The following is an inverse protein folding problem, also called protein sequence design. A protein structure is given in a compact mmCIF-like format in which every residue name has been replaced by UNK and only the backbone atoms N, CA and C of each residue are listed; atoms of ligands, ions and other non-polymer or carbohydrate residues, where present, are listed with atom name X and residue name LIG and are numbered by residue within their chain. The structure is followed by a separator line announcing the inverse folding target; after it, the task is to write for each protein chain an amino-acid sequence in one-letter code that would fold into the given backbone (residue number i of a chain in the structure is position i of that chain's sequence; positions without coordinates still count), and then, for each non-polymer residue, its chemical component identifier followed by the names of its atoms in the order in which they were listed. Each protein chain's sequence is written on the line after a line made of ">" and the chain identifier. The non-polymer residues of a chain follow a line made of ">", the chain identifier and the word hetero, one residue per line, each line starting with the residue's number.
data_IF_621847666657
#
_entry.id   IF_621847666657
#
_cell.length_a   1.000
_cell.length_b   1.000
_cell.length_c   1.000
_cell.angle_alpha   90.00
_cell.angle_beta   90.00
_cell.angle_gamma   90.00
#
_symmetry.space_group_name_H-M   'P 1'
#
loop_
_entity.id
_entity.type
_entity.pdbx_description
1 polymer ?
#
# COMPACT_ATOMS: atom_id res chain seq x y z
N UNK A 1 -6.30 -10.19 -12.88
CA UNK A 1 -5.75 -8.43 -12.76
C UNK A 1 -6.86 -8.18 -11.84
N UNK A 2 -6.15 -7.35 -11.01
CA UNK A 2 -7.04 -6.90 -10.11
C UNK A 2 -7.76 -5.21 -10.60
N UNK A 3 -9.11 -5.79 -10.41
CA UNK A 3 -9.89 -4.24 -11.17
C UNK A 3 -10.21 -2.98 -9.94
N UNK A 4 -9.26 -2.02 -9.94
CA UNK A 4 -9.24 -0.88 -8.90
C UNK A 4 -10.58 -0.38 -8.90
N UNK A 5 -11.36 -0.18 -8.26
CA UNK A 5 -12.77 0.04 -8.41
C UNK A 5 -12.71 2.16 -7.53
N UNK A 6 -11.57 2.53 -6.51
CA UNK A 6 -11.16 3.67 -6.15
C UNK A 6 -10.39 4.88 -6.82
N UNK A 7 -10.88 6.19 -7.16
CA UNK A 7 -10.60 6.88 -7.28
C UNK A 7 -8.63 7.05 -7.54
N UNK A 8 -7.87 7.38 -8.49
CA UNK A 8 -6.55 7.48 -8.67
C UNK A 8 -5.72 6.61 -7.72
N UNK A 9 -6.16 5.06 -7.59
CA UNK A 9 -5.81 4.15 -6.85
C UNK A 9 -4.69 3.52 -8.12
N UNK A 10 -4.04 2.35 -8.19
CA UNK A 10 -3.43 2.48 -8.96
C UNK A 10 -2.40 0.71 -8.55
N UNK A 11 -2.68 -0.11 -9.64
CA UNK A 11 -2.02 -1.69 -9.09
C UNK A 11 -1.43 -1.70 -10.34
N UNK A 12 0.14 -1.37 -10.25
CA UNK A 12 1.01 -2.05 -11.00
C UNK A 12 1.76 -3.57 -11.09
N UNK A 13 1.72 -4.26 -12.15
CA UNK A 13 2.20 -5.21 -12.02
C UNK A 13 4.29 -5.32 -12.58
N UNK A 14 3.95 -5.31 -11.60
CA UNK A 14 6.04 -5.93 -11.63
C UNK A 14 7.16 -7.13 -11.77
N UNK A 15 8.01 -6.57 -12.43
CA UNK A 15 8.57 -7.28 -13.17
C UNK A 15 9.29 -8.47 -12.12
N UNK A 16 9.47 -9.52 -12.49
CA UNK A 16 10.83 -10.49 -11.14
C UNK A 16 11.26 -11.07 -12.51
N UNK A 17 12.94 -10.78 -12.74
CA UNK A 17 13.39 -10.81 -13.82
C UNK A 17 14.57 -12.22 -13.35
N UNK A 18 13.95 -13.37 -13.91
CA UNK A 18 14.77 -14.94 -13.53
C UNK A 18 16.46 -14.43 -13.78
N UNK A 19 17.01 -14.92 -12.66
CA UNK A 19 18.74 -15.11 -13.19
C UNK A 19 19.32 -16.25 -12.29
N UNK A 20 19.97 -17.01 -12.92
CA UNK A 20 20.17 -18.37 -12.03
C UNK A 20 21.24 -18.17 -10.67
N UNK A 21 21.50 -16.92 -10.46
CA UNK A 21 22.12 -16.62 -9.17
C UNK A 21 20.96 -16.12 -8.53
N UNK A 22 20.04 -15.46 -8.27
CA UNK A 22 19.07 -14.49 -7.87
C UNK A 22 18.49 -13.82 -8.41
N UNK A 23 17.28 -13.85 -8.66
CA UNK A 23 16.10 -12.86 -9.60
C UNK A 23 16.48 -11.61 -9.16
N UNK A 24 16.36 -10.50 -10.25
CA UNK A 24 15.92 -9.01 -9.94
C UNK A 24 14.34 -8.88 -9.97
N UNK A 25 13.83 -8.53 -9.12
CA UNK A 25 12.54 -7.93 -8.56
C UNK A 25 12.25 -6.49 -8.38
N UNK A 26 11.76 -6.40 -9.79
CA UNK A 26 11.51 -4.76 -9.67
C UNK A 26 10.42 -3.81 -8.43
N UNK A 27 11.05 -2.61 -8.06
CA UNK A 27 9.79 -2.48 -7.23
C UNK A 27 9.48 -0.67 -7.92
N UNK A 28 10.16 0.60 -8.06
CA UNK A 28 9.53 1.53 -8.77
C UNK A 28 10.95 1.99 -9.91
N UNK A 29 10.55 2.81 -10.62
CA UNK A 29 11.11 3.48 -11.83
C UNK A 29 10.78 4.48 -11.82
N UNK A 30 11.48 6.03 -12.35
CA UNK A 30 10.27 7.13 -12.12
C UNK A 30 10.10 7.42 -13.54
N UNK A 31 10.15 6.74 -14.20
CA UNK A 31 8.81 6.55 -15.46
C UNK A 31 7.77 5.93 -15.47
N UNK A 32 7.79 5.26 -14.54
CA UNK A 32 6.47 3.91 -13.70
C UNK A 32 5.14 5.41 -13.12
N UNK A 33 3.74 3.81 -13.56
CA UNK A 33 2.82 5.12 -13.58
C UNK A 33 2.86 5.08 -11.47
N UNK A 34 2.06 5.78 -11.53
CA UNK A 34 2.15 6.23 -9.78
C UNK A 34 3.58 7.07 -8.79
N UNK A 35 4.65 6.96 -9.89
CA UNK A 35 5.66 7.98 -9.29
C UNK A 35 5.49 9.83 -9.73
N UNK A 36 5.77 10.15 -8.35
CA UNK A 36 5.31 11.16 -7.82
C UNK A 36 6.15 12.20 -7.17
N UNK A 37 7.20 12.02 -7.62
CA UNK A 37 8.59 12.14 -7.12
C UNK A 37 9.49 11.10 -5.93
N UNK A 38 10.07 11.48 -5.24
CA UNK A 38 10.69 10.90 -4.18
C UNK A 38 11.31 11.95 -2.86
N UNK A 39 10.46 11.30 -1.99
CA UNK A 39 11.06 11.89 -0.45
C UNK A 39 11.32 11.33 0.85
N UNK A 40 10.95 9.58 0.62
CA UNK A 40 11.69 8.65 1.46
C UNK A 40 11.49 7.40 1.10
N UNK A 41 12.18 6.07 1.29
CA UNK A 41 11.66 4.83 1.25
C UNK A 41 12.05 4.26 2.51
N UNK A 42 11.06 3.95 2.72
CA UNK A 42 11.49 2.65 4.37
C UNK A 42 11.03 1.63 3.80
N UNK A 43 11.86 0.42 5.09
CA UNK A 43 10.92 -0.99 5.24
C UNK A 43 9.60 -0.55 6.57
N UNK A 44 8.54 -1.47 6.66
CA UNK A 44 7.68 -1.75 7.68
C UNK A 44 7.40 -3.24 7.66
N UNK A 45 7.69 -3.73 8.67
CA UNK A 45 7.02 -5.66 8.68
C UNK A 45 6.26 -5.25 10.00
N UNK A 46 4.87 -6.45 9.53
CA UNK A 46 3.87 -6.77 10.46
C UNK A 46 3.90 -8.28 10.48
N UNK A 47 3.43 -8.54 11.97
CA UNK A 47 3.51 -9.86 12.37
C UNK A 47 2.52 -10.34 11.36
N UNK A 48 2.16 -11.75 11.56
CA UNK A 48 1.25 -12.98 11.47
C UNK A 48 0.22 -12.04 12.15
N UNK A 49 -1.24 -12.56 11.47
CA UNK A 49 -2.28 -12.06 12.02
C UNK A 49 -2.36 -10.76 12.79
N UNK A 50 -1.55 -9.70 13.05
CA UNK A 50 -1.34 -8.30 13.43
C UNK A 50 -2.04 -7.65 12.24
N UNK A 51 -2.91 -6.68 12.84
CA UNK A 51 -3.17 -5.64 11.65
C UNK A 51 -2.83 -3.83 12.09
N UNK A 52 -2.44 -3.21 11.41
CA UNK A 52 -1.98 -1.77 12.00
C UNK A 52 -3.08 -1.43 11.58
N UNK A 53 -3.76 -0.29 12.06
CA UNK A 53 -5.30 0.08 11.93
C UNK A 53 -4.73 1.43 11.15
N UNK A 54 -6.08 2.23 10.59
CA UNK A 54 -6.08 3.29 9.88
C UNK A 54 -5.24 4.60 10.19
N UNK A 55 -4.73 4.89 9.14
CA UNK A 55 -3.82 5.91 8.69
C UNK A 55 -4.00 6.95 7.59
N UNK A 56 -4.37 8.04 7.50
CA UNK A 56 -4.56 9.09 6.27
C UNK A 56 -3.63 10.04 6.38
N UNK A 57 -2.61 9.97 4.91
CA UNK A 57 -2.13 10.88 4.38
C UNK A 57 -2.78 11.84 3.82
N UNK A 58 -2.40 13.40 4.14
CA UNK A 58 -3.18 14.48 3.83
C UNK A 58 -2.56 14.64 2.54
N UNK A 59 -1.06 14.51 1.96
CA UNK A 59 -0.38 15.58 1.20
C UNK A 59 0.34 13.82 0.35
N UNK A 60 0.97 12.98 1.42
CA UNK A 60 1.73 11.70 0.91
C UNK A 60 0.96 11.01 -0.52
N UNK A 61 1.95 10.55 -1.01
CA UNK A 61 1.11 9.54 -2.38
C UNK A 61 2.39 8.05 -1.68
N UNK A 62 1.59 7.09 -1.88
CA UNK A 62 2.08 5.76 -0.65
C UNK A 62 2.23 4.67 -1.69
N UNK A 63 3.20 4.13 -2.25
CA UNK A 63 3.67 3.34 -3.38
C UNK A 63 4.31 2.11 -2.37
N UNK A 64 3.53 0.96 -2.53
CA UNK A 64 3.50 -0.25 -1.52
C UNK A 64 4.31 -1.71 -2.65
N UNK A 65 5.03 -2.06 -1.71
CA UNK A 65 5.64 -2.98 -2.84
C UNK A 65 5.73 -4.12 -1.35
N UNK A 66 5.17 -5.49 -1.65
CA UNK A 66 5.54 -6.67 -0.23
C UNK A 66 6.18 -7.73 -1.10
N UNK A 67 7.56 -7.64 -0.95
CA UNK A 67 8.78 -8.61 -1.70
C UNK A 67 8.99 -9.83 -0.70
N UNK A 68 8.42 -9.77 0.71
CA UNK A 68 8.78 -11.03 1.34
C UNK A 68 7.20 -11.49 2.26
N UNK A 69 7.31 -12.30 2.23
CA UNK A 69 5.92 -12.39 2.97
C UNK A 69 4.44 -12.64 1.99
N UNK A 70 3.32 -11.68 2.76
CA UNK A 70 1.76 -11.77 2.15
C UNK A 70 1.19 -10.90 3.14
N UNK A 71 0.89 -9.23 2.51
CA UNK A 71 0.09 -8.30 3.18
C UNK A 71 -1.18 -8.10 2.60
N UNK A 72 -2.27 -8.12 3.38
CA UNK A 72 -3.09 -7.28 2.93
C UNK A 72 -3.72 -5.85 3.51
N UNK A 73 -3.76 -5.23 2.61
CA UNK A 73 -3.94 -3.73 2.48
C UNK A 73 -4.96 -3.77 1.82
N UNK A 74 -5.72 -2.56 2.96
CA UNK A 74 -7.49 -2.15 2.71
C UNK A 74 -7.43 -0.51 2.70
N UNK A 75 -7.98 -0.16 1.75
CA UNK A 75 -7.99 1.24 1.47
C UNK A 75 -9.76 1.54 1.76
N UNK A 76 -10.32 2.59 2.23
CA UNK A 76 -11.87 3.47 1.94
C UNK A 76 -11.21 4.98 1.98
N UNK A 77 -11.92 5.15 0.84
CA UNK A 77 -12.23 6.75 0.39
C UNK A 77 -13.35 7.37 1.13
N UNK A 78 -13.12 8.42 1.84
CA UNK A 78 -13.90 9.39 2.30
C UNK A 78 -13.80 11.06 1.78
N UNK A 79 -13.34 10.63 1.13
CA UNK A 79 -12.56 12.08 0.69
C UNK A 79 -13.97 12.36 -0.09
N UNK A 80 -14.80 14.25 0.09
CA UNK A 80 -15.90 14.41 -0.10
C UNK A 80 -16.34 14.58 -1.52
N UNK A 81 -15.24 14.88 -2.16
CA UNK A 81 -15.25 15.36 -3.73
C UNK A 81 -15.26 13.66 -4.61
N UNK A 82 -14.85 12.92 -3.67
CA UNK A 82 -14.67 11.95 -4.95
C UNK A 82 -16.11 11.05 -5.25
N UNK A 83 -15.85 10.59 -6.97
CA UNK A 83 -16.63 9.42 -7.17
C UNK A 83 -16.62 8.23 -6.48
N UNK A 84 -15.42 7.71 -5.86
CA UNK A 84 -15.72 6.77 -5.17
C UNK A 84 -16.14 6.80 -3.61
N UNK A 85 -16.44 7.90 -3.14
CA UNK A 85 -16.80 7.89 -1.90
C UNK A 85 -17.52 6.76 -1.05
N UNK A 86 -17.30 6.47 -0.19
CA UNK A 86 -17.59 5.80 0.86
C UNK A 86 -17.07 3.89 0.72
N UNK A 87 -16.48 3.96 -0.63
CA UNK A 87 -16.09 2.47 -1.04
C UNK A 87 -15.06 2.01 -0.67
N UNK A 88 -14.84 1.03 -0.59
CA UNK A 88 -13.55 -0.16 0.34
C UNK A 88 -12.80 -0.55 -1.39
N UNK A 89 -11.43 -1.26 -1.07
CA UNK A 89 -10.78 -1.70 -1.75
C UNK A 89 -9.25 -2.39 -1.05
N UNK A 90 -9.77 -3.64 -1.42
CA UNK A 90 -8.11 -4.42 -0.50
C UNK A 90 -7.66 -5.25 -1.94
N UNK A 91 -6.63 -5.43 -1.53
CA UNK A 91 -5.71 -6.48 -2.54
C UNK A 91 -4.25 -7.31 -1.33
N UNK A 92 -4.23 -8.39 -1.71
CA UNK A 92 -3.06 -9.16 -1.11
C UNK A 92 -1.71 -8.80 -1.99
N UNK A 93 -1.31 -8.20 -1.46
CA UNK A 93 0.50 -8.34 -2.13
C UNK A 93 1.33 -9.29 -1.64
N UNK A 94 1.72 -10.11 -2.67
CA UNK A 94 2.88 -10.99 -2.27
C UNK A 94 4.19 -11.57 -3.33
N UNK A 95 4.72 -12.52 -3.26
CA UNK A 95 5.62 -13.15 -4.21
C UNK A 95 4.77 -13.43 -5.34
N UNK A 96 3.68 -13.92 -5.26
CA UNK A 96 3.14 -14.75 -6.33
C UNK A 96 2.08 -13.33 -6.71
N UNK A 97 1.88 -12.19 -5.82
CA UNK A 97 0.86 -11.38 -6.53
C UNK A 97 1.71 -10.50 -6.45
N UNK A 98 2.74 -9.80 -6.97
CA UNK A 98 4.00 -8.98 -7.12
C UNK A 98 3.55 -8.16 -7.79
N UNK A 99 2.43 -6.51 -7.10
CA UNK A 99 2.41 -6.06 -8.15
C UNK A 99 2.44 -4.26 -6.87
N UNK A 100 2.45 -3.09 -7.40
CA UNK A 100 2.80 -2.12 -6.69
C UNK A 100 1.56 -1.90 -6.55
N UNK A 101 1.22 -0.89 -5.14
CA UNK A 101 0.12 -0.66 -4.78
C UNK A 101 0.60 0.82 -4.46
N UNK A 102 -0.34 2.14 -4.98
CA UNK A 102 -0.15 3.30 -5.38
C UNK A 102 -1.33 3.74 -4.64
N UNK A 103 -1.19 4.39 -3.96
CA UNK A 103 -2.35 4.78 -3.08
C UNK A 103 -2.21 6.70 -2.78
N UNK A 104 -2.98 7.26 -3.72
CA UNK A 104 -2.90 8.29 -3.62
C UNK A 104 -3.34 9.74 -1.99
N UNK A 105 -2.85 10.15 -2.13
CA UNK A 105 -2.92 10.96 -0.83
C UNK A 105 -4.82 11.10 -0.21
N UNK A 106 -5.11 11.16 0.66
CA UNK A 106 -6.92 11.16 1.50
C UNK A 106 -7.96 10.07 1.57
N UNK A 107 -6.71 9.03 1.48
CA UNK A 107 -7.41 8.02 1.64
C UNK A 107 -7.12 7.22 2.69
N UNK A 108 -7.99 6.75 3.75
CA UNK A 108 -7.82 5.64 4.92
C UNK A 108 -7.07 4.40 4.20
N UNK A 109 -6.11 3.96 5.17
CA UNK A 109 -5.37 2.83 4.61
C UNK A 109 -4.98 2.12 6.01
N UNK A 110 -5.48 0.47 5.97
CA UNK A 110 -4.90 -0.42 6.88
C UNK A 110 -4.46 -1.34 6.58
N UNK A 111 -3.44 -2.15 7.27
CA UNK A 111 -2.88 -3.48 6.97
C UNK A 111 -2.45 -4.46 7.53
N UNK A 112 -2.97 -5.67 7.16
CA UNK A 112 -2.51 -7.15 7.87
C UNK A 112 -1.64 -7.86 7.48
N UNK A 113 -0.91 -8.66 8.53
CA UNK A 113 0.02 -9.71 8.30
C UNK A 113 -0.60 -11.03 8.05
N UNK A 114 -0.94 -11.76 6.72
CA UNK A 114 -0.93 -13.00 6.17
C UNK A 114 0.01 -14.09 6.56
N UNK A 115 1.13 -13.75 5.78
CA UNK A 115 2.04 -14.52 5.96
C UNK A 115 2.66 -15.10 7.50
N UNK A 116 2.63 -16.42 7.23
CA UNK A 116 3.17 -17.19 8.89
C UNK A 116 4.07 -16.62 9.04
N UNK A 117 5.59 -15.99 8.34
CA UNK A 117 6.94 -15.98 9.01
C UNK A 117 6.96 -14.00 8.58
N UNK A 118 8.17 -13.95 8.25
CA UNK A 118 8.39 -12.31 8.01
C UNK A 118 7.47 -11.78 6.78
N UNK A 119 6.84 -10.81 7.09
CA UNK A 119 5.80 -10.08 6.42
C UNK A 119 6.52 -8.57 6.30
N UNK A 120 6.81 -8.34 4.81
CA UNK A 120 7.77 -7.25 4.57
C UNK A 120 7.17 -6.18 3.36
N UNK A 121 7.14 -4.91 3.81
CA UNK A 121 6.63 -3.99 3.09
C UNK A 121 7.79 -2.77 2.41
N UNK A 122 7.46 -2.59 1.68
CA UNK A 122 8.31 -1.46 1.23
C UNK A 122 7.39 -0.23 0.66
N UNK A 123 7.89 0.88 1.43
CA UNK A 123 6.98 2.32 1.02
C UNK A 123 7.73 3.12 0.29
N UNK A 124 8.09 3.66 -1.17
CA UNK A 124 8.54 4.08 -1.74
C UNK A 124 7.16 5.85 -1.97
N UNK A 125 7.65 6.52 -0.69
CA UNK A 125 6.55 7.88 -0.39
C UNK A 125 7.32 9.06 -1.24
N UNK A 126 6.83 9.89 -1.43
CA UNK A 126 6.83 10.77 -2.81
C UNK A 126 7.40 12.25 -1.35
N UNK A 127 7.10 12.14 -0.22
CA UNK A 127 7.34 13.09 0.52
C UNK A 127 8.22 12.68 1.80
N UNK A 128 9.08 13.36 2.72
CA UNK A 128 9.42 12.69 4.19
C UNK A 128 8.45 12.71 5.41
N UNK A 129 8.37 12.08 5.75
CA UNK A 129 7.83 11.99 6.99
C UNK A 129 7.56 13.19 7.95
N UNK A 130 5.94 13.63 8.05
CA UNK A 130 6.11 14.65 8.69
C UNK A 130 4.38 14.64 9.47
N UNK A 131 4.93 14.44 10.66
CA UNK A 131 3.82 14.04 11.43
C UNK A 131 2.14 14.79 11.20
N UNK A 132 2.57 15.98 11.43
CA UNK A 132 1.35 16.66 10.57
C UNK A 132 0.52 16.53 9.66
N UNK A 133 0.68 15.88 8.86
CA UNK A 133 0.22 15.62 7.66
C UNK A 133 -0.49 14.20 7.61
N UNK A 134 -0.92 13.25 8.55
CA UNK A 134 -1.19 12.00 8.83
C UNK A 134 -2.50 12.64 9.69
N UNK A 135 -3.24 11.82 9.36
CA UNK A 135 -4.59 11.54 10.74
C UNK A 135 -4.30 10.15 10.90
N UNK A 136 -4.92 10.13 12.23
CA UNK A 136 -5.13 8.04 12.70
C UNK A 136 -6.30 8.09 13.07
N UNK A 137 -6.73 6.84 13.06
CA UNK A 137 -7.70 6.25 13.89
C UNK A 137 -7.24 4.85 14.42
N UNK A 138 -6.59 4.58 16.21
CA UNK A 138 -5.84 3.84 16.72
C UNK A 138 -7.03 2.23 16.98
N UNK A 139 -8.34 2.39 16.45
CA UNK A 139 -8.95 1.11 16.78
C UNK A 139 -9.23 1.29 15.16
N UNK A 140 -9.57 0.02 15.09
CA UNK A 140 -9.72 -1.33 13.94
C UNK A 140 -10.97 -1.05 13.22
N UNK A 141 -11.65 -0.99 14.59
CA UNK A 141 -12.78 -0.78 14.23
C UNK A 141 -13.73 0.56 13.98
N UNK A 142 -12.95 1.41 13.63
CA UNK A 142 -13.49 3.43 13.62
C UNK A 142 -13.86 3.13 12.59
N UNK A 143 -13.75 2.32 11.19
CA UNK A 143 -14.37 2.16 10.05
C UNK A 143 -14.78 0.76 10.11
N UNK A 144 -15.75 0.55 9.38
CA UNK A 144 -16.82 -0.46 9.77
C UNK A 144 -16.21 -1.78 8.09
N UNK A 145 -15.64 -1.79 8.39
CA UNK A 145 -14.67 -3.04 7.16
C UNK A 145 -14.86 -3.99 7.63
N UNK A 146 -15.05 -5.41 7.25
CA UNK A 146 -14.95 -6.76 7.63
C UNK A 146 -14.33 -7.01 6.80
N UNK A 147 -12.93 -7.75 7.97
CA UNK A 147 -11.59 -8.32 7.81
C UNK A 147 -12.01 -10.12 7.35
#
# INVERSE_FOLDING_TARGET
>A
MEQVTIEGVIVTPLKQIYNPRGDVWHAMKCSDPGFDGFGEAYFSTIYHKDTKPWKKHLRMTLNFVVPVGKIRVVIFDDRPESPTKGEFFDITLSHENYQRFTIPAGLWVAFAGVGEDLNLLLNVANLEHDPLEIERKESLDAINYRW
#
